data_IF_152037033976
#
_entry.id   IF_152037033976
#
_cell.length_a   1.000
_cell.length_b   1.000
_cell.length_c   1.000
_cell.angle_alpha   90.00
_cell.angle_beta   90.00
_cell.angle_gamma   90.00
#
_symmetry.space_group_name_H-M   'P 1'
#
loop_
_entity.id
_entity.type
_entity.pdbx_description
1 polymer ?
#
# COMPACT_ATOMS: atom_id res chain seq x y z
N UNK A 1 -6.68 5.43 -7.47
CA UNK A 1 -5.71 4.52 -6.86
C UNK A 1 -4.32 5.21 -8.17
N UNK A 2 -4.24 5.24 -9.21
CA UNK A 2 -2.87 6.11 -9.56
C UNK A 2 -2.79 7.24 -9.38
N UNK A 3 -3.59 7.99 -9.14
CA UNK A 3 -2.81 9.71 -8.24
C UNK A 3 -2.15 9.16 -6.73
N UNK A 4 -2.88 8.29 -6.26
CA UNK A 4 -1.98 7.85 -4.97
C UNK A 4 -0.78 7.16 -5.11
N UNK A 5 -0.68 6.28 -5.86
CA UNK A 5 0.72 5.88 -6.58
C UNK A 5 1.58 6.69 -7.15
N UNK A 6 1.21 7.82 -7.83
CA UNK A 6 2.17 8.45 -8.75
C UNK A 6 2.51 9.72 -7.15
N UNK A 7 1.74 10.38 -6.45
CA UNK A 7 1.72 11.32 -5.76
C UNK A 7 3.02 10.78 -4.64
N UNK A 8 2.87 9.20 -4.15
CA UNK A 8 4.03 8.99 -3.16
C UNK A 8 5.48 8.26 -3.96
N UNK A 9 5.42 8.26 -5.58
CA UNK A 9 6.38 8.00 -6.35
C UNK A 9 7.33 9.56 -6.18
N UNK A 10 6.35 11.09 -5.98
CA UNK A 10 6.56 12.03 -6.66
C UNK A 10 7.44 12.50 -5.22
N UNK A 11 7.69 11.52 -3.84
CA UNK A 11 8.08 11.62 -2.39
C UNK A 11 7.16 12.94 -1.65
N UNK A 12 5.35 13.13 -2.51
CA UNK A 12 4.20 13.77 -1.71
C UNK A 12 3.71 12.61 -1.15
N UNK A 13 3.77 11.93 -0.24
CA UNK A 13 3.44 11.12 1.17
C UNK A 13 2.02 11.65 1.32
N UNK A 14 2.27 13.01 2.20
CA UNK A 14 0.69 13.24 2.59
C UNK A 14 -0.08 13.60 1.90
N UNK A 15 0.20 14.32 0.45
CA UNK A 15 -1.39 14.05 -0.73
C UNK A 15 -1.09 12.67 -1.24
N UNK A 16 -0.43 12.22 -1.30
CA UNK A 16 -0.49 10.39 -1.35
C UNK A 16 -1.59 9.88 -0.36
N UNK A 17 -1.67 10.07 0.15
CA UNK A 17 -2.06 9.06 1.45
C UNK A 17 -3.91 9.74 1.53
N UNK A 18 -3.89 11.20 1.55
CA UNK A 18 -5.14 12.25 1.63
C UNK A 18 -5.76 11.82 0.44
N UNK A 19 -4.81 11.58 -0.98
CA UNK A 19 -5.58 11.02 -1.98
C UNK A 19 -6.20 9.66 -2.01
N UNK A 20 -5.97 8.59 -1.61
CA UNK A 20 -6.17 7.44 -1.04
C UNK A 20 -5.33 6.73 -0.26
N UNK A 21 -5.82 6.48 0.68
CA UNK A 21 -4.92 5.77 2.19
C UNK A 21 -4.72 4.52 1.69
N UNK A 22 -5.68 3.86 1.21
CA UNK A 22 -4.91 2.08 0.47
C UNK A 22 -4.06 2.26 -0.64
N UNK A 23 -4.25 3.35 -1.48
CA UNK A 23 -3.37 3.51 -2.63
C UNK A 23 -2.04 3.84 -2.06
N UNK A 24 -1.71 5.08 -1.39
CA UNK A 24 -0.29 5.02 -0.53
C UNK A 24 0.09 3.86 0.12
N UNK A 25 -0.57 3.10 0.62
CA UNK A 25 0.21 1.96 1.34
C UNK A 25 0.14 0.22 0.75
N UNK A 26 -0.52 0.38 -0.27
CA UNK A 26 0.05 -0.30 -1.49
C UNK A 26 1.13 0.00 -2.14
N UNK A 27 1.19 1.75 -2.77
CA UNK A 27 2.66 1.74 -3.38
C UNK A 27 3.70 1.83 -2.48
N UNK A 28 3.89 2.05 -0.96
CA UNK A 28 5.00 1.81 -0.05
C UNK A 28 4.82 0.22 0.03
N UNK A 29 4.02 -0.67 0.29
CA UNK A 29 4.32 -1.99 -0.07
C UNK A 29 4.95 -2.42 -1.32
N UNK A 30 4.41 -2.27 -2.27
CA UNK A 30 5.20 -2.45 -3.84
C UNK A 30 6.69 -1.78 -3.50
N UNK A 31 7.17 -0.94 -3.50
CA UNK A 31 8.56 -0.57 -3.30
C UNK A 31 9.48 -1.47 -2.51
N UNK A 32 8.45 -1.87 -1.71
CA UNK A 32 9.35 -2.61 -0.52
C UNK A 32 9.49 -3.60 -0.73
N UNK A 33 8.62 -4.44 -1.40
CA UNK A 33 8.87 -6.07 -2.19
C UNK A 33 9.64 -5.61 -3.12
N UNK A 34 9.59 -4.29 -3.84
CA UNK A 34 10.46 -4.91 -5.54
C UNK A 34 12.30 -4.60 -4.66
N UNK A 35 12.68 -4.03 -3.80
CA UNK A 35 13.25 -4.32 -3.22
C UNK A 35 13.95 -5.41 -2.88
N UNK A 36 13.31 -5.98 -1.60
CA UNK A 36 13.18 -6.71 -0.90
C UNK A 36 13.12 -8.29 -2.04
N UNK A 37 12.90 -8.18 -2.90
CA UNK A 37 12.79 -9.32 -4.09
C UNK A 37 14.08 -9.04 -5.17
N UNK A 38 14.47 -7.79 -5.57
CA UNK A 38 15.61 -7.57 -6.10
C UNK A 38 17.18 -8.03 -4.94
N UNK A 39 16.71 -7.62 -4.23
CA UNK A 39 18.09 -8.28 -3.13
C UNK A 39 17.55 -10.04 -2.95
N UNK A 40 16.81 -10.69 -2.60
CA UNK A 40 17.05 -11.68 -2.67
C UNK A 40 17.51 -12.50 -4.00
N UNK A 41 17.46 -11.80 -5.32
CA UNK A 41 17.22 -12.47 -6.45
C UNK A 41 19.04 -12.37 -6.46
N UNK A 42 19.31 -11.29 -6.18
CA UNK A 42 20.83 -10.89 -6.05
C UNK A 42 21.97 -11.95 -5.42
N UNK A 43 21.33 -11.94 -3.90
CA UNK A 43 21.95 -13.08 -2.54
C UNK A 43 21.63 -14.35 -2.53
N UNK A 44 20.89 -15.43 -3.41
CA UNK A 44 19.86 -15.86 -2.93
C UNK A 44 19.19 -16.26 -1.46
N UNK A 45 18.92 -14.82 -1.16
CA UNK A 45 18.89 -14.55 0.18
C UNK A 45 16.93 -14.93 0.40
N UNK A 46 16.91 -15.84 1.41
CA UNK A 46 15.15 -16.36 1.78
C UNK A 46 14.90 -15.01 2.44
N UNK A 47 14.94 -13.98 2.67
CA UNK A 47 14.46 -13.00 3.13
C UNK A 47 12.50 -12.51 2.80
N UNK A 48 12.77 -12.76 1.55
CA UNK A 48 11.38 -13.12 0.99
C UNK A 48 10.22 -13.54 1.24
N UNK A 49 10.98 -15.14 1.51
CA UNK A 49 10.06 -16.06 2.04
C UNK A 49 9.96 -16.05 3.71
N UNK A 50 10.80 -15.60 4.17
CA UNK A 50 10.58 -15.16 5.27
C UNK A 50 9.40 -13.90 6.15
N UNK A 51 9.67 -13.13 4.94
CA UNK A 51 8.47 -12.20 5.15
C UNK A 51 7.33 -12.54 4.29
N UNK A 52 6.92 -13.35 3.43
CA UNK A 52 5.57 -14.08 3.02
C UNK A 52 5.03 -14.95 3.90
N UNK A 53 5.77 -16.11 4.70
CA UNK A 53 5.17 -16.63 5.55
C UNK A 53 4.60 -16.27 6.70
N UNK A 54 4.92 -14.36 7.27
CA UNK A 54 3.88 -14.05 7.69
C UNK A 54 2.87 -13.49 7.06
N UNK A 55 2.53 -13.82 6.26
CA UNK A 55 1.41 -13.51 5.57
C UNK A 55 0.15 -14.37 5.65
N UNK A 56 -0.53 -14.55 6.47
CA UNK A 56 -1.52 -15.20 6.84
C UNK A 56 -2.77 -14.78 6.48
N UNK A 57 -4.09 -15.87 6.85
CA UNK A 57 -5.00 -15.27 6.72
C UNK A 57 -5.72 -14.24 7.50
N UNK A 58 -5.65 -13.53 8.53
CA UNK A 58 -5.55 -12.44 9.36
C UNK A 58 -5.02 -11.41 7.80
N UNK A 59 -4.06 -10.96 7.53
CA UNK A 59 -3.67 -10.11 6.96
C UNK A 59 -4.74 -10.01 5.42
N UNK A 60 -4.93 -10.77 4.98
CA UNK A 60 -6.39 -10.64 3.95
C UNK A 60 -7.63 -9.69 4.42
N UNK A 61 -8.16 -9.92 5.39
CA UNK A 61 -8.96 -9.77 6.31
C UNK A 61 -9.03 -8.40 6.67
N UNK A 62 -7.38 -8.02 7.20
CA UNK A 62 -7.11 -6.98 7.57
C UNK A 62 -6.94 -5.36 6.48
N UNK A 63 -6.67 -6.18 5.03
CA UNK A 63 -5.79 -5.26 3.77
C UNK A 63 -7.64 -5.11 3.93
N UNK A 64 -8.48 -6.25 3.01
CA UNK A 64 -9.84 -6.27 3.04
C UNK A 64 -10.37 -4.60 3.63
N UNK A 65 -10.45 -4.49 4.97
CA UNK A 65 -10.99 -3.59 5.96
C UNK A 65 -10.66 -2.45 5.27
N UNK A 66 -9.13 -2.44 5.52
CA UNK A 66 -8.39 -1.10 4.60
C UNK A 66 -8.52 -0.59 3.78
N UNK A 67 -8.68 -1.67 2.84
CA UNK A 67 -9.55 -0.91 1.50
C UNK A 67 -10.68 -0.64 0.95
N UNK A 68 -11.53 -1.30 1.85
CA UNK A 68 -13.18 -1.11 2.33
C UNK A 68 -13.26 0.86 2.82
N UNK A 69 -12.77 0.44 3.79
CA UNK A 69 -12.42 1.84 5.11
C UNK A 69 -11.83 3.07 3.80
N UNK A 70 -11.06 3.18 3.32
CA UNK A 70 -10.30 3.63 2.71
C UNK A 70 -10.75 4.36 0.92
N UNK A 71 -12.08 3.72 0.73
CA UNK A 71 -13.24 3.13 -0.14
C UNK A 71 -13.86 4.43 0.07
N UNK A 72 -14.67 3.64 1.11
CA UNK A 72 -15.47 4.96 2.22
C UNK A 72 -14.99 5.91 2.53
N UNK A 73 -13.86 6.32 2.73
CA UNK A 73 -13.09 7.61 3.02
C UNK A 73 -13.27 8.70 1.55
N UNK A 74 -13.17 8.19 0.81
CA UNK A 74 -12.93 8.75 -0.93
C UNK A 74 -14.26 8.78 -1.08
N UNK A 75 -15.41 7.98 -0.76
CA UNK A 75 -16.54 8.41 -1.51
C UNK A 75 -17.47 9.63 -0.29
N UNK A 76 -17.22 9.30 0.81
CA UNK A 76 -17.59 10.80 1.71
C UNK A 76 -16.71 12.38 1.48
N UNK A 77 -15.62 12.08 0.81
CA UNK A 77 -14.55 13.09 0.40
C UNK A 77 -15.21 14.10 -1.16
N UNK A 78 -15.32 13.17 -1.64
CA UNK A 78 -16.06 13.26 -3.44
C UNK A 78 -17.39 13.64 -2.66
N UNK A 79 -18.14 13.41 -1.83
CA UNK A 79 -19.24 14.09 -1.44
C UNK A 79 -19.72 15.38 -0.62
N UNK A 80 -18.06 15.90 -0.75
CA UNK A 80 -17.86 17.00 0.34
C UNK A 80 -18.38 17.17 1.73
N UNK A 81 -18.39 16.19 2.43
CA UNK A 81 -18.74 15.34 3.62
C UNK A 81 -17.29 15.41 4.99
N UNK A 82 -16.17 15.06 3.99
CA UNK A 82 -15.05 15.02 4.84
C UNK A 82 -13.90 15.97 3.82
N UNK A 83 -12.53 16.15 4.09
CA UNK A 83 -11.72 17.06 3.59
C UNK A 83 -11.19 15.59 2.63
#
# INVERSE_FOLDING_TARGET
>A
MTTAFALAADGRFFDSFLAQPSGFLLALATAGFAVVSAYAALTGSRMLSAITDKIGGRFWWVLGAVVLLSWGYKMLTFRGLIL
#
